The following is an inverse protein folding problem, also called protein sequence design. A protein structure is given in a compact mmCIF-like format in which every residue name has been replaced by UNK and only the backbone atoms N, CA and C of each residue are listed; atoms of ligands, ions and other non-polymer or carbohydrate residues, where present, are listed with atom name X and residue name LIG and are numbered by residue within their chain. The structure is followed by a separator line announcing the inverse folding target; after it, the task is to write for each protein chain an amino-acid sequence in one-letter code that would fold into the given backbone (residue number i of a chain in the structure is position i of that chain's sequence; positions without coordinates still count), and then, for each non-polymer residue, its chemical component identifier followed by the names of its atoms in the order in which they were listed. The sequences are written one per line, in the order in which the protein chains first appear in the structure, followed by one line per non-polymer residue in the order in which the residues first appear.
data_IF_989192313974
#
_entry.id   IF_989192313974
#
_cell.length_a   1.000
_cell.length_b   1.000
_cell.length_c   1.000
_cell.angle_alpha   90.00
_cell.angle_beta   90.00
_cell.angle_gamma   90.00
#
_symmetry.space_group_name_H-M   'P 1'
#
loop_
_entity.id
_entity.type
_entity.pdbx_description
1 polymer ?
#
# COMPACT_ATOMS: atom_id res chain seq x y z
N UNK A 1 20.84 -4.56 -11.94
CA UNK A 1 20.88 -4.44 -13.28
C UNK A 1 19.89 -5.74 -13.94
N UNK A 2 19.30 -4.98 -15.31
CA UNK A 2 18.78 -6.28 -16.08
C UNK A 2 19.33 -7.29 -16.66
N UNK A 3 18.89 -8.52 -15.71
CA UNK A 3 19.61 -10.10 -16.18
C UNK A 3 19.14 -10.54 -17.79
N UNK A 4 19.61 -11.05 -18.77
CA UNK A 4 19.15 -12.16 -19.85
C UNK A 4 18.84 -13.35 -19.42
N UNK A 5 17.53 -13.87 -19.57
CA UNK A 5 17.69 -15.54 -18.91
C UNK A 5 17.06 -15.86 -20.05
N UNK A 6 17.85 -17.22 -21.03
CA UNK A 6 17.60 -18.20 -22.02
C UNK A 6 16.32 -18.72 -21.81
N UNK A 7 15.64 -18.74 -22.70
CA UNK A 7 14.54 -19.99 -22.55
C UNK A 7 14.97 -21.66 -21.80
N UNK A 8 14.32 -22.31 -21.30
CA UNK A 8 14.57 -23.33 -19.93
C UNK A 8 15.62 -22.92 -19.32
N UNK A 9 16.45 -21.99 -18.63
CA UNK A 9 16.67 -21.33 -18.10
C UNK A 9 16.17 -21.62 -16.64
N UNK A 10 16.49 -21.69 -15.52
CA UNK A 10 15.85 -21.87 -13.75
C UNK A 10 16.63 -20.73 -13.36
N UNK A 11 15.95 -19.62 -12.96
CA UNK A 11 16.04 -18.97 -12.05
C UNK A 11 16.16 -18.98 -10.39
N UNK A 12 16.74 -18.91 -9.78
CA UNK A 12 16.30 -18.87 -8.46
C UNK A 12 16.79 -18.61 -7.48
N UNK A 13 15.88 -17.66 -6.75
CA UNK A 13 15.87 -16.60 -5.22
C UNK A 13 15.72 -17.04 -4.60
N UNK A 14 16.92 -17.24 -3.34
CA UNK A 14 17.18 -17.31 -2.01
C UNK A 14 16.23 -16.67 -1.50
N UNK A 15 16.18 -16.71 -0.16
CA UNK A 15 15.69 -16.10 0.96
C UNK A 15 15.97 -14.63 1.02
N UNK A 16 15.36 -13.76 1.34
CA UNK A 16 15.80 -12.63 1.85
C UNK A 16 16.94 -12.30 2.96
N UNK A 17 18.04 -11.60 2.82
CA UNK A 17 19.22 -11.90 3.58
C UNK A 17 18.96 -10.63 4.43
N UNK A 18 18.35 -9.34 3.72
CA UNK A 18 18.02 -7.95 3.84
C UNK A 18 16.88 -7.42 3.46
N UNK A 19 15.86 -7.39 4.62
CA UNK A 19 14.09 -6.88 4.75
C UNK A 19 13.19 -8.19 4.80
N UNK A 20 12.26 -7.77 3.95
CA UNK A 20 10.84 -9.08 3.61
C UNK A 20 10.63 -8.88 2.24
N UNK A 21 11.06 -8.03 1.78
CA UNK A 21 10.08 -8.40 0.49
C UNK A 21 11.09 -8.26 -0.74
N UNK A 22 11.21 -9.00 -1.66
CA UNK A 22 11.86 -9.07 -2.88
C UNK A 22 10.84 -8.92 -4.04
N UNK A 23 11.63 -7.62 -5.24
CA UNK A 23 10.25 -7.58 -6.47
C UNK A 23 11.36 -8.72 -7.54
N UNK A 24 10.91 -9.38 -8.69
CA UNK A 24 11.35 -9.84 -9.90
C UNK A 24 10.07 -9.52 -11.03
N UNK A 25 10.60 -8.67 -12.01
CA UNK A 25 10.34 -8.05 -13.07
C UNK A 25 10.26 -8.60 -14.37
N UNK A 26 9.85 -8.79 -15.26
CA UNK A 26 10.42 -9.49 -16.50
C UNK A 26 9.75 -8.64 -18.08
N UNK A 27 11.07 -8.24 -18.12
CA UNK A 27 10.43 -7.70 -19.63
C UNK A 27 9.08 -8.03 -20.25
N UNK A 28 8.51 -7.04 -20.52
CA UNK A 28 6.70 -7.64 -21.19
C UNK A 28 5.81 -7.66 -20.04
N UNK A 29 6.44 -7.97 -18.74
CA UNK A 29 5.27 -7.91 -17.47
C UNK A 29 4.25 -9.59 -17.42
N UNK A 30 4.67 -9.76 -16.19
CA UNK A 30 3.30 -10.83 -16.01
C UNK A 30 2.25 -10.20 -16.52
N UNK A 31 1.69 -11.51 -17.00
CA UNK A 31 0.23 -11.51 -17.51
C UNK A 31 -0.97 -12.07 -16.68
N UNK A 32 -0.91 -12.24 -16.15
CA UNK A 32 -2.32 -13.34 -15.39
C UNK A 32 -3.97 -12.39 -16.13
N UNK A 33 -4.56 -12.87 -15.76
CA UNK A 33 -5.96 -12.43 -15.55
C UNK A 33 -6.28 -11.39 -15.06
N UNK A 34 -6.78 -10.19 -15.38
CA UNK A 34 -6.78 -8.89 -14.66
C UNK A 34 -8.02 -8.95 -14.40
N UNK A 35 -8.38 -8.55 -12.55
CA UNK A 35 -9.39 -8.74 -12.18
C UNK A 35 -9.51 -6.87 -11.59
N UNK A 36 -10.51 -6.41 -11.53
CA UNK A 36 -11.15 -5.08 -11.62
C UNK A 36 -9.89 -3.99 -12.55
N UNK A 37 -9.62 -4.55 -13.66
CA UNK A 37 -8.44 -3.58 -14.19
C UNK A 37 -7.27 -3.79 -13.70
N UNK A 38 -6.81 -4.99 -12.31
CA UNK A 38 -5.34 -5.16 -11.85
C UNK A 38 -5.01 -6.30 -11.92
N UNK A 39 -3.70 -6.62 -11.66
CA UNK A 39 -3.34 -7.96 -11.89
C UNK A 39 -2.27 -8.23 -10.47
N UNK A 40 -3.01 -6.83 -9.53
CA UNK A 40 -2.66 -6.91 -8.12
C UNK A 40 -3.26 -7.91 -7.02
N UNK A 41 -2.74 -8.70 -6.56
CA UNK A 41 -3.68 -10.21 -5.76
C UNK A 41 -3.85 -9.45 -4.13
N UNK A 42 -5.10 -9.12 -4.05
CA UNK A 42 -5.65 -8.07 -2.60
C UNK A 42 -5.73 -9.26 -1.19
N UNK A 43 -5.18 -9.69 -0.13
CA UNK A 43 -4.99 -10.60 0.94
C UNK A 43 -6.26 -10.43 1.43
N UNK A 44 -7.06 -9.59 1.65
CA UNK A 44 -8.51 -8.89 2.39
C UNK A 44 -9.87 -9.59 1.92
N UNK A 45 -9.77 -9.61 0.29
CA UNK A 45 -10.56 -9.62 0.04
C UNK A 45 -10.82 -10.82 -1.02
N UNK A 46 -9.67 -11.65 -1.29
CA UNK A 46 -9.50 -12.46 -2.24
C UNK A 46 -9.33 -12.69 -3.85
N UNK A 47 -9.14 -11.20 -4.13
CA UNK A 47 -9.16 -10.52 -5.48
C UNK A 47 -8.17 -10.68 -6.08
N UNK A 48 -7.84 -10.42 -7.64
CA UNK A 48 -6.84 -10.95 -8.17
C UNK A 48 -5.90 -12.80 -8.19
N UNK A 49 -4.73 -12.59 -8.51
CA UNK A 49 -4.36 -14.10 -9.24
C UNK A 49 -4.30 -14.64 -7.35
N UNK A 50 -4.51 -16.00 -7.43
CA UNK A 50 -4.04 -16.83 -6.26
C UNK A 50 -2.76 -16.68 -5.96
N UNK A 51 -1.93 -16.90 -4.70
CA UNK A 51 -0.53 -16.67 -4.44
C UNK A 51 -0.39 -18.23 -4.84
N UNK A 52 1.17 -17.57 -5.84
CA UNK A 52 1.70 -18.61 -6.58
C UNK A 52 1.70 -20.14 -5.80
N UNK A 53 1.43 -21.17 -6.34
CA UNK A 53 2.18 -22.84 -6.38
C UNK A 53 3.39 -23.25 -7.02
N UNK A 54 3.30 -24.31 -6.58
CA UNK A 54 4.44 -25.28 -7.11
C UNK A 54 3.92 -25.94 -8.57
N UNK A 55 4.29 -25.78 -9.93
CA UNK A 55 3.67 -26.06 -10.97
C UNK A 55 2.87 -25.63 -11.80
N UNK A 56 2.35 -23.81 -11.11
CA UNK A 56 2.17 -22.55 -12.09
C UNK A 56 2.54 -22.24 -13.09
N UNK A 57 1.85 -21.89 -14.00
CA UNK A 57 2.54 -21.59 -15.49
C UNK A 57 2.16 -20.23 -15.45
N UNK A 58 2.63 -18.85 -15.52
CA UNK A 58 2.48 -17.96 -15.52
C UNK A 58 2.67 -17.07 -17.02
N UNK A 59 1.80 -16.18 -17.63
CA UNK A 59 2.11 -15.92 -18.93
C UNK A 59 3.02 -14.21 -19.05
N UNK A 60 4.07 -14.70 -19.77
CA UNK A 60 4.60 -13.50 -20.31
C UNK A 60 4.25 -12.64 -21.18
N UNK A 61 4.11 -11.26 -20.66
CA UNK A 61 3.62 -10.13 -21.90
C UNK A 61 4.97 -10.21 -23.16
N UNK A 62 4.36 -9.50 -23.73
CA UNK A 62 5.43 -9.21 -25.23
C UNK A 62 6.79 -7.72 -25.01
N UNK A 63 7.76 -8.29 -24.64
CA UNK A 63 8.77 -7.50 -24.30
C UNK A 63 8.94 -6.43 -25.57
N UNK A 64 8.50 -6.51 -26.54
CA UNK A 64 8.40 -5.33 -27.47
C UNK A 64 7.65 -4.67 -27.90
N UNK A 65 6.26 -4.63 -27.04
CA UNK A 65 5.27 -4.25 -26.84
C UNK A 65 6.11 -2.60 -25.93
N UNK A 66 5.70 -1.55 -26.19
CA UNK A 66 5.49 -0.08 -24.84
C UNK A 66 4.76 -0.53 -24.05
N UNK A 67 5.49 -0.62 -22.67
CA UNK A 67 4.30 -0.85 -21.30
C UNK A 67 3.55 0.46 -21.39
N UNK A 68 1.94 -0.14 -21.27
CA UNK A 68 1.11 0.86 -21.33
C UNK A 68 1.35 1.82 -20.28
N UNK A 69 1.52 2.68 -20.24
CA UNK A 69 1.66 4.05 -19.28
C UNK A 69 0.74 3.99 -18.54
N UNK A 70 0.92 3.58 -16.84
CA UNK A 70 -0.23 3.89 -16.04
C UNK A 70 0.08 5.14 -15.24
N UNK A 71 -1.15 6.02 -16.09
CA UNK A 71 -0.99 8.07 -15.43
C UNK A 71 -0.99 7.34 -13.78
N UNK A 72 -0.27 8.00 -12.97
CA UNK A 72 -0.96 8.27 -12.00
C UNK A 72 -2.01 9.03 -11.76
N UNK A 73 -3.15 8.34 -10.88
CA UNK A 73 -4.72 9.23 -10.97
C UNK A 73 -4.43 9.95 -10.03
N UNK A 74 -4.89 10.75 -10.65
CA UNK A 74 -5.08 12.16 -9.91
C UNK A 74 -5.93 12.09 -8.73
N UNK A 75 -5.77 12.40 -7.13
CA UNK A 75 -6.39 12.41 -6.34
C UNK A 75 -6.76 12.92 -6.09
N UNK A 76 -7.08 14.15 -6.70
CA UNK A 76 -8.01 15.50 -7.24
C UNK A 76 -9.24 15.52 -7.66
N UNK A 77 -9.61 14.25 -8.65
CA UNK A 77 -10.55 14.20 -9.01
C UNK A 77 -11.41 12.96 -8.54
N UNK A 78 -12.63 13.59 -7.91
CA UNK A 78 -14.04 11.94 -8.18
C UNK A 78 -14.46 12.27 -8.81
N UNK A 79 -13.89 10.52 -9.48
CA UNK A 79 -14.86 9.95 -10.33
C UNK A 79 -16.29 9.62 -10.29
N UNK A 80 -16.99 10.09 -10.70
CA UNK A 80 -18.36 9.75 -10.57
C UNK A 80 -19.22 10.56 -9.00
N UNK A 81 -19.82 11.99 -9.52
CA UNK A 81 -20.93 12.33 -8.65
C UNK A 81 -22.32 11.26 -9.04
N UNK A 82 -22.95 10.84 -8.31
CA UNK A 82 -24.29 9.94 -8.77
C UNK A 82 -25.43 10.80 -8.77
N UNK A 83 -25.17 12.09 -10.24
CA UNK A 83 -26.61 12.15 -10.49
C UNK A 83 -27.72 11.41 -10.73
N UNK A 84 -28.83 11.44 -9.93
CA UNK A 84 -30.11 10.71 -10.24
C UNK A 84 -30.47 11.42 -11.57
N UNK A 85 -30.47 10.74 -12.41
CA UNK A 85 -30.99 11.09 -13.79
C UNK A 85 -32.22 10.71 -14.59
N UNK A 86 -33.54 11.06 -14.34
CA UNK A 86 -34.36 10.05 -15.84
C UNK A 86 -33.87 10.25 -17.03
N UNK A 87 -34.87 9.88 -17.98
CA UNK A 87 -34.44 9.55 -19.63
C UNK A 87 -33.68 10.32 -20.32
N UNK A 88 -32.42 10.34 -20.44
CA UNK A 88 -31.61 10.62 -21.52
C UNK A 88 -31.59 10.40 -22.61
N UNK A 89 -32.20 11.58 -23.91
CA UNK A 89 -32.22 11.28 -25.42
C UNK A 89 -30.56 11.06 -26.01
N UNK A 90 -30.32 10.55 -26.95
CA UNK A 90 -29.27 10.65 -27.61
C UNK A 90 -28.58 11.60 -27.80
N UNK A 91 -27.29 11.31 -27.20
CA UNK A 91 -26.16 12.42 -27.16
C UNK A 91 -24.94 11.51 -28.32
N UNK A 92 -23.97 12.52 -28.87
CA UNK A 92 -23.36 12.30 -30.26
C UNK A 92 -22.19 12.40 -29.48
N UNK A 93 -21.36 10.97 -29.86
CA UNK A 93 -20.21 11.27 -28.91
C UNK A 93 -18.78 11.78 -29.56
N UNK A 94 -18.91 12.64 -30.67
CA UNK A 94 -17.66 12.91 -31.86
C UNK A 94 -16.92 14.20 -31.22
N UNK A 95 -17.14 15.23 -29.83
CA UNK A 95 -16.52 16.61 -29.72
C UNK A 95 -16.36 16.18 -28.32
N UNK A 96 -14.85 16.13 -28.13
CA UNK A 96 -13.82 16.67 -26.84
C UNK A 96 -12.85 15.57 -26.39
N UNK A 97 -11.21 15.84 -27.79
CA UNK A 97 -10.42 15.85 -27.24
C UNK A 97 -9.78 16.33 -27.63
N UNK A 98 -9.15 17.41 -27.17
CA UNK A 98 -7.98 18.25 -27.65
C UNK A 98 -6.78 17.64 -27.79
N UNK A 99 -5.65 17.94 -28.30
CA UNK A 99 -4.75 17.57 -28.93
C UNK A 99 -3.57 16.92 -27.37
N UNK A 100 -3.54 15.36 -26.89
CA UNK A 100 -2.05 15.32 -26.37
C UNK A 100 -1.15 16.01 -26.66
N UNK A 101 -0.17 16.87 -25.97
CA UNK A 101 1.00 16.95 -25.57
C UNK A 101 1.91 15.06 -25.92
N UNK A 102 2.72 15.05 -27.08
CA UNK A 102 3.15 13.76 -27.10
C UNK A 102 4.50 13.78 -25.74
N UNK A 103 4.29 13.40 -25.02
CA UNK A 103 5.44 13.29 -23.93
C UNK A 103 6.30 12.00 -24.27
N UNK A 104 8.17 12.28 -24.42
CA UNK A 104 8.88 11.49 -24.72
C UNK A 104 8.82 10.01 -24.35
N UNK A 105 9.38 9.38 -25.34
CA UNK A 105 9.77 7.87 -24.93
C UNK A 105 10.07 7.31 -23.15
N UNK A 106 9.87 6.96 -22.54
CA UNK A 106 10.04 6.57 -20.85
C UNK A 106 11.57 6.13 -21.17
N UNK A 107 12.42 6.97 -20.35
CA UNK A 107 13.64 6.58 -20.00
C UNK A 107 13.84 5.18 -19.87
N UNK A 108 14.24 4.75 -19.85
CA UNK A 108 14.87 3.15 -19.36
C UNK A 108 15.28 3.21 -17.98
N UNK A 109 14.00 2.77 -17.29
CA UNK A 109 14.65 2.53 -15.71
C UNK A 109 15.12 1.60 -15.04
N UNK A 110 16.50 2.02 -14.95
CA UNK A 110 17.71 1.18 -14.10
C UNK A 110 17.06 0.73 -12.88
N UNK A 111 17.50 -0.05 -12.26
CA UNK A 111 17.44 -0.74 -11.12
C UNK A 111 17.31 0.74 -10.01
N UNK A 112 16.19 0.83 -9.59
CA UNK A 112 16.41 1.71 -8.67
C UNK A 112 16.99 1.05 -7.04
N UNK A 113 18.21 1.51 -6.52
CA UNK A 113 18.53 0.49 -6.01
C UNK A 113 17.92 0.94 -4.04
N UNK A 114 16.94 0.01 -3.62
CA UNK A 114 16.21 0.03 -2.56
C UNK A 114 17.46 0.11 -1.68
N UNK A 115 17.05 1.17 -0.17
CA UNK A 115 18.14 1.87 0.27
C UNK A 115 18.31 0.40 1.68
N UNK A 116 18.33 -0.72 1.87
CA UNK A 116 17.99 -1.99 2.19
C UNK A 116 16.55 -1.33 3.17
N UNK A 117 16.65 -2.74 4.41
CA UNK A 117 15.77 -3.03 5.11
C UNK A 117 16.05 -2.11 6.75
N UNK A 118 15.20 -1.47 7.30
CA UNK A 118 15.79 -0.58 8.25
C UNK A 118 15.77 -0.78 9.06
N UNK A 119 17.32 -0.38 9.81
CA UNK A 119 17.50 -1.16 11.48
C UNK A 119 16.69 -0.69 12.63
N UNK A 120 15.95 0.45 12.00
CA UNK A 120 14.92 1.23 13.38
C UNK A 120 14.33 1.61 11.85
N UNK A 121 12.76 1.30 12.12
CA UNK A 121 11.54 2.13 11.51
C UNK A 121 11.24 3.52 12.12
N UNK A 122 11.39 4.78 11.63
CA UNK A 122 10.82 5.65 11.68
C UNK A 122 9.76 6.44 10.99
N UNK A 123 8.43 6.27 11.64
CA UNK A 123 7.60 6.62 10.87
C UNK A 123 6.70 8.27 10.97
N UNK A 124 7.02 8.66 10.09
CA UNK A 124 6.68 10.37 10.46
C UNK A 124 4.81 10.30 10.02
N UNK A 125 4.42 10.68 11.47
CA UNK A 125 2.68 10.63 11.85
C UNK A 125 2.43 12.36 11.94
N UNK A 126 1.22 12.44 10.90
CA UNK A 126 0.50 13.24 10.95
C UNK A 126 -0.96 12.86 11.95
N UNK A 127 -0.97 13.84 13.16
CA UNK A 127 -2.09 13.12 14.42
C UNK A 127 -3.41 13.70 13.74
N UNK A 128 -4.21 12.93 14.01
CA UNK A 128 -5.75 12.97 13.54
C UNK A 128 -5.92 11.65 12.69
N UNK A 129 -7.22 11.48 12.15
CA UNK A 129 -8.60 12.80 12.43
C UNK A 129 -9.05 12.31 14.09
N UNK A 130 -8.84 11.33 14.68
CA UNK A 130 -9.70 10.91 16.17
C UNK A 130 -8.19 11.22 17.07
N UNK A 131 -7.45 11.90 16.81
CA UNK A 131 -6.36 12.05 18.20
C UNK A 131 -6.84 12.37 19.49
N UNK A 132 -7.92 13.17 19.40
CA UNK A 132 -9.30 13.62 20.62
C UNK A 132 -9.76 12.12 21.20
N UNK A 133 -9.86 11.15 21.01
CA UNK A 133 -10.18 9.99 21.38
C UNK A 133 -9.00 9.55 22.58
N UNK A 134 -8.21 10.02 22.42
CA UNK A 134 -6.69 9.35 23.28
C UNK A 134 -6.64 10.31 24.49
N UNK A 135 -5.67 10.01 25.13
CA UNK A 135 -5.51 10.63 26.79
C UNK A 135 -4.46 12.06 26.34
N UNK A 136 -3.75 12.79 26.78
CA UNK A 136 -3.14 13.87 26.03
C UNK A 136 -1.63 12.92 26.76
N UNK A 137 -1.44 11.59 27.83
CA UNK A 137 -0.04 10.87 27.66
C UNK A 137 -0.47 10.04 27.05
N UNK A 138 -1.74 9.34 26.15
CA UNK A 138 -1.53 8.47 25.28
C UNK A 138 -0.43 8.66 23.98
N UNK A 139 -1.06 10.47 23.72
CA UNK A 139 -0.13 10.73 22.67
C UNK A 139 0.97 11.17 22.31
N UNK A 140 1.31 11.67 23.94
CA UNK A 140 2.79 11.31 24.23
C UNK A 140 3.68 10.01 23.41
N UNK A 141 3.32 9.07 24.36
CA UNK A 141 3.57 7.53 24.50
C UNK A 141 3.58 7.10 23.37
N UNK A 142 2.51 7.57 22.35
CA UNK A 142 2.88 7.13 20.73
C UNK A 142 4.27 8.15 20.06
N UNK A 143 4.27 8.89 20.61
CA UNK A 143 5.50 9.83 20.20
C UNK A 143 7.01 9.95 20.43
N UNK A 144 6.70 8.83 21.13
CA UNK A 144 7.82 9.30 22.18
C UNK A 144 8.04 7.70 22.76
N UNK A 145 7.50 6.60 23.14
CA UNK A 145 7.56 5.10 23.30
C UNK A 145 8.76 4.74 21.95
N UNK A 146 9.26 3.34 22.40
CA UNK A 146 9.54 2.63 21.57
C UNK A 146 8.84 1.33 21.29
N UNK A 147 8.28 0.67 20.17
CA UNK A 147 7.65 -0.02 19.81
C UNK A 147 8.58 -0.81 18.85
N UNK A 148 8.13 -2.66 18.49
CA UNK A 148 8.30 -3.48 17.71
C UNK A 148 7.01 -3.73 16.79
N UNK A 149 7.97 -4.12 15.48
CA UNK A 149 6.92 -4.92 14.52
C UNK A 149 6.78 -6.05 15.44
N UNK A 150 5.18 -6.25 15.11
CA UNK A 150 4.91 -7.77 15.62
C UNK A 150 5.06 -8.89 14.57
N UNK A 151 5.45 -10.03 14.50
CA UNK A 151 5.28 -11.17 13.75
C UNK A 151 3.18 -11.35 13.13
N UNK A 152 2.74 -10.53 13.75
CA UNK A 152 1.41 -10.82 13.17
C UNK A 152 1.19 -9.65 11.74
N UNK A 153 1.92 -9.03 11.30
CA UNK A 153 2.07 -7.99 10.58
C UNK A 153 2.10 -8.67 9.05
N UNK A 154 0.73 -8.25 8.47
CA UNK A 154 0.93 -8.79 7.09
C UNK A 154 1.14 -7.74 5.90
N UNK A 155 0.03 -7.69 4.43
CA UNK A 155 -0.52 -6.77 3.69
C UNK A 155 -0.88 -5.90 3.93
N UNK A 156 -2.45 -6.21 5.12
CA UNK A 156 -3.74 -5.50 5.38
C UNK A 156 -2.64 -4.06 6.47
N UNK A 157 -1.67 -5.04 7.60
CA UNK A 157 -1.40 -3.92 8.59
C UNK A 157 -0.08 -4.16 9.05
N UNK A 158 0.86 -3.46 9.53
CA UNK A 158 1.77 -3.35 10.13
C UNK A 158 1.33 -3.16 12.21
N UNK A 159 1.36 -4.43 12.22
CA UNK A 159 1.17 -4.44 13.77
C UNK A 159 2.14 -3.98 14.76
N UNK A 160 2.08 -3.26 15.78
CA UNK A 160 3.03 -3.07 17.11
C UNK A 160 3.07 -3.66 17.97
N UNK A 161 3.89 -3.92 18.94
CA UNK A 161 4.18 -4.30 20.22
C UNK A 161 4.80 -3.17 20.98
N UNK A 162 4.45 -3.12 21.95
CA UNK A 162 4.93 -2.00 22.85
C UNK A 162 3.53 -1.55 23.57
N UNK A 163 3.79 -0.11 24.55
CA UNK A 163 2.60 0.47 25.16
C UNK A 163 1.54 0.46 24.73
N UNK A 164 0.45 0.22 24.98
CA UNK A 164 -1.14 -0.02 24.63
C UNK A 164 -1.61 2.14 24.89
N UNK A 165 -2.24 2.38 24.03
CA UNK A 165 -2.66 3.82 23.88
C UNK A 165 -3.94 4.17 24.71
N UNK A 166 -4.12 4.67 25.82
CA UNK A 166 -5.53 5.11 26.22
C UNK A 166 -6.01 5.47 26.01
N UNK A 167 -7.74 5.12 25.47
CA UNK A 167 -8.59 5.82 25.38
C UNK A 167 -9.46 6.93 26.42
N UNK A 168 -9.34 8.30 25.93
CA UNK A 168 -10.32 9.11 26.64
C UNK A 168 -11.55 9.06 26.37
N UNK A 169 -12.20 8.43 25.26
CA UNK A 169 -13.55 8.20 24.58
C UNK A 169 -13.64 6.86 24.65
N UNK A 170 -14.64 5.63 25.12
CA UNK A 170 -15.30 4.67 24.71
C UNK A 170 -16.09 4.00 24.06
N UNK A 171 -16.86 4.65 23.60
CA UNK A 171 -17.91 4.76 23.16
C UNK A 171 -17.55 4.29 21.85
N UNK A 172 -18.35 3.64 21.03
CA UNK A 172 -18.37 2.83 19.72
C UNK A 172 -18.24 3.89 18.68
N UNK A 173 -17.20 3.66 17.17
CA UNK A 173 -16.88 4.46 16.51
C UNK A 173 -17.55 3.94 15.21
N UNK A 174 -19.13 4.73 15.17
CA UNK A 174 -19.40 4.17 13.77
C UNK A 174 -18.29 4.11 12.30
N UNK A 175 -18.47 3.19 11.87
CA UNK A 175 -17.44 3.10 10.41
C UNK A 175 -17.08 4.35 9.57
N UNK A 176 -15.93 4.89 9.14
CA UNK A 176 -15.26 5.79 8.88
C UNK A 176 -14.59 4.89 7.56
N UNK A 177 -14.37 5.84 6.94
CA UNK A 177 -13.46 5.44 5.99
C UNK A 177 -11.85 5.61 6.41
N UNK A 178 -11.04 4.89 5.74
CA UNK A 178 -9.65 4.46 5.85
C UNK A 178 -8.80 4.84 4.77
N UNK A 179 -7.72 5.31 5.48
CA UNK A 179 -6.62 5.40 4.16
C UNK A 179 -5.26 4.83 4.30
N UNK A 180 -4.34 4.45 3.30
CA UNK A 180 -3.03 4.06 3.23
C UNK A 180 -1.79 4.51 4.24
N UNK A 181 -1.60 4.05 5.33
CA UNK A 181 -1.08 4.89 6.21
C UNK A 181 -1.50 5.14 7.87
N UNK A 182 -3.00 5.20 7.77
CA UNK A 182 -3.79 5.37 9.02
C UNK A 182 -3.54 4.57 10.37
N UNK A 183 -3.59 4.83 11.19
CA UNK A 183 -2.72 4.22 12.36
C UNK A 183 -4.06 4.21 13.27
N UNK A 184 -4.81 2.81 12.93
CA UNK A 184 -6.24 2.55 14.08
C UNK A 184 -5.28 1.98 15.25
N UNK A 185 -6.60 2.26 16.68
CA UNK A 185 -5.91 2.17 17.68
C UNK A 185 -7.40 0.84 17.91
N UNK A 186 -7.18 -0.75 17.99
CA UNK A 186 -8.21 -1.45 19.04
C UNK A 186 -8.61 -1.43 19.87
N UNK A 187 -9.57 -2.18 20.25
CA UNK A 187 -9.21 -1.95 22.04
C UNK A 187 -8.57 -2.35 22.83
N UNK A 188 -7.17 -2.94 22.47
CA UNK A 188 -6.12 -3.53 23.53
C UNK A 188 -5.17 -2.02 23.35
N UNK A 189 -5.90 -1.30 22.80
CA UNK A 189 -4.43 0.06 22.56
C UNK A 189 -3.25 0.00 21.77
N UNK A 190 -3.16 -1.33 21.03
CA UNK A 190 -1.62 -1.46 20.14
C UNK A 190 -2.23 -0.37 18.98
N UNK A 191 -1.00 0.34 18.52
CA UNK A 191 -1.43 1.28 16.81
C UNK A 191 -1.24 -0.34 16.20
N UNK A 192 -2.03 0.25 14.89
CA UNK A 192 -1.44 -0.83 13.93
C UNK A 192 -1.55 0.11 12.78
N UNK A 193 -0.38 0.24 12.30
CA UNK A 193 -0.20 1.04 10.31
C UNK A 193 -1.18 0.14 9.45
N UNK A 194 -2.08 0.30 8.55
CA UNK A 194 -2.70 0.06 7.63
C UNK A 194 -1.71 -0.23 6.31
N UNK A 195 -1.73 -0.43 5.80
CA UNK A 195 -0.92 -1.39 4.29
C UNK A 195 -1.52 -1.30 3.31
N UNK A 196 -0.91 -1.73 2.18
CA UNK A 196 -1.85 -1.66 0.37
C UNK A 196 -3.26 -2.52 0.96
N UNK A 197 -3.16 -3.46 1.47
CA UNK A 197 -4.69 -4.33 1.58
C UNK A 197 -5.74 -4.35 2.69
N UNK A 198 -5.30 -2.87 3.36
CA UNK A 198 -5.90 -1.97 4.32
C UNK A 198 -7.44 -2.56 3.72
N UNK A 199 -8.74 -2.32 4.95
CA UNK A 199 -9.74 -2.39 4.58
C UNK A 199 -10.62 -1.10 3.53
N UNK A 200 -11.56 -0.26 2.99
CA UNK A 200 -11.93 0.44 3.03
C UNK A 200 -12.44 1.50 3.88
N UNK A 201 -13.08 0.82 4.77
CA UNK A 201 -13.35 1.07 6.32
C UNK A 201 -13.28 0.89 7.42
N UNK A 202 -13.40 1.08 8.73
CA UNK A 202 -12.76 0.57 10.20
C UNK A 202 -13.81 1.51 11.02
N UNK A 203 -13.59 0.73 11.93
CA UNK A 203 -14.90 1.36 13.15
C UNK A 203 -13.68 1.51 14.67
N UNK A 204 -12.30 1.69 14.42
CA UNK A 204 -11.50 2.11 15.16
C UNK A 204 -10.85 3.48 14.72
N UNK A 205 -10.70 3.55 15.77
CA UNK A 205 -10.18 5.27 16.08
C UNK A 205 -8.77 5.77 15.49
N UNK A 206 -8.91 6.68 14.19
CA UNK A 206 -7.26 6.49 13.68
C UNK A 206 -6.33 7.52 14.32
N UNK A 207 -5.91 7.44 15.18
CA UNK A 207 -5.07 8.43 15.67
C UNK A 207 -4.38 9.34 15.41
N UNK A 208 -3.41 9.01 13.97
CA UNK A 208 -3.10 9.75 12.93
C UNK A 208 -2.48 8.90 11.26
N UNK A 209 -1.98 9.37 11.00
CA UNK A 209 -1.77 8.95 9.29
C UNK A 209 -0.33 8.94 9.07
N UNK A 210 -0.30 7.70 8.76
CA UNK A 210 1.71 7.84 8.29
C UNK A 210 1.78 8.43 7.08
N UNK A 211 3.04 9.11 7.13
CA UNK A 211 3.49 9.72 5.91
C UNK A 211 3.75 8.85 4.53
N UNK A 212 2.95 8.49 3.36
CA UNK A 212 3.48 7.75 2.33
C UNK A 212 4.74 7.03 2.24
N UNK A 213 5.77 8.44 2.04
CA UNK A 213 7.09 8.00 1.65
C UNK A 213 7.58 6.92 2.29
N UNK A 214 7.10 7.01 3.79
CA UNK A 214 8.23 6.07 4.71
C UNK A 214 7.49 4.87 4.68
N UNK A 215 6.21 4.40 4.02
CA UNK A 215 5.43 3.07 4.17
C UNK A 215 6.24 1.94 3.42
N UNK A 216 7.06 2.36 2.64
CA UNK A 216 8.51 1.81 1.66
C UNK A 216 8.55 1.18 2.83
N UNK A 217 9.48 1.48 3.90
CA UNK A 217 10.14 1.24 5.06
C UNK A 217 9.10 0.30 5.86
N UNK A 218 8.08 0.41 6.04
CA UNK A 218 6.85 -0.42 6.80
C UNK A 218 6.83 -1.66 6.30
N UNK A 219 6.77 -1.94 4.91
CA UNK A 219 6.63 -2.62 3.69
C UNK A 219 8.05 -3.79 3.63
N UNK A 220 9.23 -3.37 4.75
CA UNK A 220 10.77 -4.21 4.63
C UNK A 220 10.98 -4.13 5.63
N UNK A 221 9.92 -4.04 7.00
CA UNK A 221 10.29 -3.81 8.28
C UNK A 221 10.06 -5.78 8.84
N UNK A 222 10.97 -6.13 9.18
CA UNK A 222 10.75 -7.94 9.82
C UNK A 222 10.31 -8.11 11.28
N UNK A 223 9.57 -8.81 11.98
CA UNK A 223 9.40 -8.66 13.07
C UNK A 223 10.49 -8.95 14.03
N UNK A 224 10.38 -8.27 14.69
CA UNK A 224 11.47 -7.66 16.06
C UNK A 224 11.97 -6.19 15.41
N UNK A 225 11.79 -5.68 14.09
CA UNK A 225 12.18 -3.96 13.76
C UNK A 225 12.09 -3.14 15.04
N UNK A 226 13.15 -2.67 15.33
CA UNK A 226 12.50 -1.34 16.28
C UNK A 226 11.70 -0.55 15.49
N UNK A 227 10.95 0.38 16.41
CA UNK A 227 9.63 1.31 15.33
C UNK A 227 9.49 2.35 16.11
N UNK A 228 9.28 3.36 15.91
CA UNK A 228 9.17 5.12 16.66
C UNK A 228 8.64 5.91 15.40
N UNK A 229 7.20 6.53 15.97
CA UNK A 229 6.46 7.24 16.06
C UNK A 229 7.29 9.08 15.87
N UNK A 230 7.57 9.28 15.03
CA UNK A 230 7.18 10.78 14.82
C UNK A 230 6.63 11.94 14.60
N UNK A 231 6.45 12.85 15.05
CA UNK A 231 5.52 13.98 14.33
C UNK A 231 6.12 14.86 13.01
N UNK A 232 5.31 14.32 12.13
CA UNK A 232 5.57 14.39 10.68
C UNK A 232 6.03 16.10 10.40
#
# INVERSE_FOLDING_TARGET
EPVRVPAGAVLEAGPAVTGLRSYLAFAGGLEPDAVLGSRSADLLSGLGPAPLGAGDTVPLGDPAKPSEQVEPGDPAKPTGRVESSGPAGPSDPAKRRGPAERCGPPAAAGPVPWPGAPVELVLPVHLGPRHDWFTAPALRTLLTADYRVSPHSNRIGLRTEGPALERSRTEELPSEGVVLGAIQVPPDGRPVVFLHDHPTTGGYPVVGVVAERALAGAAQAVPGTRLRFVRA
#
